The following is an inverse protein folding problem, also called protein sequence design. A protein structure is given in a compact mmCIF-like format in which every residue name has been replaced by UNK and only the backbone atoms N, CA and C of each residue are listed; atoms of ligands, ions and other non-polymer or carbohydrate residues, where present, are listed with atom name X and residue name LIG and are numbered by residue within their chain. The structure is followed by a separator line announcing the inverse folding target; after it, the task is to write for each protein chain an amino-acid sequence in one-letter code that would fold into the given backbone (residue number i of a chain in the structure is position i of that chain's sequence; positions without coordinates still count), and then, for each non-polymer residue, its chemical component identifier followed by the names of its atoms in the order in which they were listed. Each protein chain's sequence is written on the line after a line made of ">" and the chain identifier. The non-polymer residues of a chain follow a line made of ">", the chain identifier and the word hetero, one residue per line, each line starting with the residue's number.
data_IF_077410127557
#
_entry.id   IF_077410127557
#
_cell.length_a   1.000
_cell.length_b   1.000
_cell.length_c   1.000
_cell.angle_alpha   90.00
_cell.angle_beta   90.00
_cell.angle_gamma   90.00
#
_symmetry.space_group_name_H-M   'P 1'
#
loop_
_entity.id
_entity.type
_entity.pdbx_description
1 polymer ?
#
# COMPACT_ATOMS: atom_id res chain seq x y z
N UNK A 1 7.22 0.81 -1.72
CA UNK A 1 6.52 -0.83 -1.90
C UNK A 1 6.21 -0.67 -0.60
N UNK A 2 4.87 -1.70 -1.02
CA UNK A 2 4.21 -2.68 0.48
C UNK A 2 4.53 -3.96 0.49
N UNK A 3 4.80 -4.19 1.31
CA UNK A 3 4.91 -5.82 2.14
C UNK A 3 3.54 -6.11 2.71
N UNK A 4 3.06 -8.04 2.18
CA UNK A 4 2.15 -8.28 2.84
C UNK A 4 2.45 -9.78 3.24
N UNK A 5 2.61 -9.99 4.98
CA UNK A 5 3.03 -10.80 5.83
C UNK A 5 2.16 -11.50 6.08
N UNK A 6 2.47 -12.57 6.17
CA UNK A 6 1.45 -13.65 7.42
C UNK A 6 1.52 -12.95 8.70
N UNK A 7 0.64 -13.01 9.57
CA UNK A 7 0.74 -11.96 11.00
C UNK A 7 0.69 -13.18 11.79
N UNK A 8 1.30 -14.25 11.81
CA UNK A 8 1.38 -15.44 13.10
C UNK A 8 3.01 -15.95 12.77
N UNK A 9 3.20 -15.98 10.87
CA UNK A 9 4.74 -16.38 11.27
C UNK A 9 5.65 -15.38 10.60
N UNK A 10 5.28 -14.03 10.20
CA UNK A 10 5.98 -12.91 9.68
C UNK A 10 6.48 -13.02 8.34
N UNK A 11 5.65 -14.53 7.64
CA UNK A 11 6.44 -14.76 6.09
C UNK A 11 5.75 -13.73 5.30
N UNK A 12 6.82 -13.61 4.21
CA UNK A 12 6.31 -12.68 3.08
C UNK A 12 5.89 -13.47 2.61
N UNK A 13 4.31 -12.84 2.15
CA UNK A 13 3.45 -13.44 1.22
C UNK A 13 2.91 -12.92 -0.01
N UNK A 14 3.67 -11.73 -0.16
CA UNK A 14 3.53 -11.09 -1.44
C UNK A 14 4.19 -9.60 -1.15
N UNK A 15 4.23 -8.99 -1.87
CA UNK A 15 4.08 -6.95 -2.24
C UNK A 15 3.89 -6.60 -3.63
N UNK A 16 3.26 -5.50 -3.24
CA UNK A 16 3.44 -4.78 -4.24
C UNK A 16 3.71 -3.14 -4.43
N UNK A 17 4.06 -2.54 -5.92
CA UNK A 17 4.41 -0.81 -6.06
C UNK A 17 5.71 -1.30 -6.12
N UNK A 18 5.57 0.35 -7.11
CA UNK A 18 7.03 0.24 -7.91
C UNK A 18 7.36 2.02 -7.17
N UNK A 19 8.82 2.44 -8.17
CA UNK A 19 8.83 4.01 -8.13
C UNK A 19 8.06 4.40 -9.26
N UNK A 20 7.22 5.36 -9.34
CA UNK A 20 6.84 5.98 -9.94
C UNK A 20 5.27 7.01 -9.83
N UNK A 21 4.76 7.34 -10.80
CA UNK A 21 3.71 8.66 -10.79
C UNK A 21 2.32 7.95 -10.91
N UNK A 22 2.51 6.50 -11.17
CA UNK A 22 1.35 6.19 -11.75
C UNK A 22 0.43 5.08 -10.78
N UNK A 23 -0.83 4.63 -10.41
CA UNK A 23 -1.44 3.86 -9.93
C UNK A 23 -0.71 2.88 -9.53
N UNK A 24 -0.94 2.38 -8.61
CA UNK A 24 -0.35 1.46 -7.56
C UNK A 24 1.64 2.03 -7.98
N UNK A 25 2.09 2.45 -8.44
CA UNK A 25 3.55 3.59 -8.12
C UNK A 25 3.56 4.29 -6.71
N UNK A 26 5.16 4.63 -6.23
CA UNK A 26 4.81 5.33 -4.96
C UNK A 26 6.83 5.94 -5.23
N UNK A 27 6.76 7.29 -4.78
CA UNK A 27 7.97 7.97 -4.42
C UNK A 27 7.96 7.81 -2.88
N UNK A 28 6.80 7.88 -1.85
CA UNK A 28 7.57 8.23 -0.64
C UNK A 28 5.97 7.88 0.29
N UNK A 29 5.66 6.71 0.00
CA UNK A 29 5.07 6.02 1.58
C UNK A 29 4.85 6.40 2.77
N UNK A 30 4.06 6.82 3.51
CA UNK A 30 4.53 7.29 5.11
C UNK A 30 3.12 6.81 5.75
N UNK A 31 2.18 6.61 5.15
CA UNK A 31 0.93 6.00 6.07
C UNK A 31 0.12 5.26 5.35
N UNK A 32 -0.61 4.37 6.16
CA UNK A 32 -1.35 3.10 5.72
C UNK A 32 -2.62 3.30 6.43
N UNK A 33 -4.03 3.53 5.94
CA UNK A 33 -4.89 2.55 6.54
C UNK A 33 -5.90 1.60 6.21
N UNK A 34 -6.55 1.05 7.14
CA UNK A 34 -7.62 -0.03 6.74
C UNK A 34 -9.14 0.09 7.04
N UNK A 35 -9.89 0.78 5.77
CA UNK A 35 -11.56 0.85 6.15
C UNK A 35 -11.92 -0.86 7.12
N UNK A 36 -13.04 -0.75 7.16
CA UNK A 36 -13.83 -1.67 7.26
C UNK A 36 -14.30 -2.90 6.52
N UNK A 37 -14.38 -2.51 5.20
CA UNK A 37 -14.32 -3.06 4.24
C UNK A 37 -13.09 -4.18 4.06
N UNK A 38 -11.75 -3.89 4.45
CA UNK A 38 -10.81 -4.62 4.28
C UNK A 38 -9.80 -3.58 3.24
N UNK A 39 -10.38 -2.48 2.69
CA UNK A 39 -9.47 -1.85 1.45
C UNK A 39 -8.92 -0.95 2.52
N UNK A 40 -7.42 -1.06 1.63
CA UNK A 40 -5.91 -0.21 2.02
C UNK A 40 -5.94 1.15 1.26
N UNK A 41 -5.77 2.12 1.99
CA UNK A 41 -5.35 3.53 2.15
C UNK A 41 -3.63 3.64 2.31
N UNK A 42 -3.08 3.84 0.99
CA UNK A 42 -1.76 4.70 1.15
C UNK A 42 -1.93 6.22 1.06
N UNK A 43 -0.84 6.99 1.83
CA UNK A 43 -0.71 8.12 1.77
C UNK A 43 0.98 8.53 1.67
N UNK A 44 1.42 9.33 0.16
CA UNK A 44 2.15 9.53 0.12
C UNK A 44 2.92 11.39 0.59
N UNK A 45 4.05 11.60 1.18
CA UNK A 45 5.11 13.18 1.50
C UNK A 45 5.55 13.52 0.00
N UNK A 46 6.30 14.20 0.21
CA UNK A 46 6.72 15.35 -1.10
C UNK A 46 5.98 15.20 -2.34
N UNK A 47 7.06 14.45 -3.12
CA UNK A 47 6.25 14.75 -4.83
C UNK A 47 5.53 13.61 -4.75
N UNK A 48 4.86 12.76 -3.97
CA UNK A 48 3.62 12.11 -4.09
C UNK A 48 2.50 12.45 -3.75
N UNK A 49 2.31 13.50 -2.69
CA UNK A 49 1.33 14.07 -2.57
C UNK A 49 -0.39 13.91 -3.15
N UNK A 50 -0.67 12.31 -2.65
CA UNK A 50 -1.82 11.86 -2.85
C UNK A 50 -2.24 10.62 -2.24
N UNK A 51 -3.52 9.95 -2.44
CA UNK A 51 -4.07 9.02 -1.60
C UNK A 51 -4.14 8.30 -2.66
N UNK A 52 -3.55 6.80 -2.52
CA UNK A 52 -4.61 5.53 -3.28
C UNK A 52 -4.67 4.51 -2.41
N UNK A 53 -6.13 4.29 -3.38
CA UNK A 53 -7.37 3.32 -3.08
C UNK A 53 -6.71 1.73 -3.59
N UNK A 54 -6.59 0.44 -2.81
CA UNK A 54 -6.28 -0.54 -3.46
C UNK A 54 -8.04 -1.29 -2.81
N UNK A 55 -8.76 -2.21 -3.50
CA UNK A 55 -9.85 -2.55 -3.12
C UNK A 55 -9.06 -3.89 -2.36
N UNK A 56 -9.77 -4.95 -1.58
CA UNK A 56 -9.36 -6.05 -1.19
C UNK A 56 -10.07 -7.29 -1.76
N UNK A 57 -9.71 -7.54 -3.41
CA UNK A 57 -9.99 -8.69 -4.15
C UNK A 57 -10.35 -10.35 -2.94
N UNK A 58 -11.58 -10.37 -3.35
CA UNK A 58 -12.04 -11.34 -2.99
C UNK A 58 -11.54 -12.47 -3.24
#
# INVERSE_FOLDING_TARGET
>A
MVWILNRLTLDVVGQFGRLGKYAGQFYRLHNLAIDSGGNLYTTEVNVGQRVQKFDRLR
#
